data_IF_152753856161
#
_entry.id   IF_152753856161
#
_cell.length_a   1.000
_cell.length_b   1.000
_cell.length_c   1.000
_cell.angle_alpha   90.00
_cell.angle_beta   90.00
_cell.angle_gamma   90.00
#
_symmetry.space_group_name_H-M   'P 1'
#
loop_
_entity.id
_entity.type
_entity.pdbx_description
1 polymer ?
#
# COMPACT_ATOMS: atom_id res chain seq x y z
N UNK A 1 4.00 26.97 0.12
CA UNK A 1 2.83 27.03 0.31
C UNK A 1 2.90 27.45 2.13
N UNK A 2 2.30 28.65 2.43
CA UNK A 2 1.86 29.50 3.99
C UNK A 2 0.92 28.45 4.24
N UNK A 3 1.37 27.94 5.13
CA UNK A 3 0.40 27.05 6.26
C UNK A 3 -0.38 28.44 7.01
N UNK A 4 -1.82 28.48 6.50
CA UNK A 4 -2.54 29.73 7.31
C UNK A 4 -3.57 28.59 8.29
N UNK A 5 -4.05 28.71 9.10
CA UNK A 5 -5.27 27.68 9.51
C UNK A 5 -6.50 28.17 9.06
N UNK A 6 -7.37 26.71 8.47
CA UNK A 6 -8.31 26.66 7.84
C UNK A 6 -9.80 27.53 9.06
N UNK A 7 -10.51 28.29 8.68
CA UNK A 7 -11.61 28.50 9.52
C UNK A 7 -12.89 28.08 9.31
N UNK A 8 -13.54 27.79 8.31
CA UNK A 8 -14.14 26.73 8.03
C UNK A 8 -14.45 25.79 6.41
N UNK A 9 -15.18 25.00 6.52
CA UNK A 9 -15.04 24.13 5.17
C UNK A 9 -16.43 23.48 5.10
N UNK A 10 -17.27 23.35 3.91
CA UNK A 10 -18.05 22.74 3.92
C UNK A 10 -17.79 22.06 2.59
N UNK A 11 -18.43 20.68 2.07
CA UNK A 11 -19.04 19.75 1.23
C UNK A 11 -19.64 20.66 0.29
N UNK A 12 -19.24 20.40 -1.64
CA UNK A 12 -20.32 20.64 -2.15
C UNK A 12 -21.28 20.11 -1.86
N UNK A 13 -22.83 20.66 -2.01
CA UNK A 13 -24.10 19.85 -1.81
C UNK A 13 -24.42 19.40 -3.26
N UNK A 14 -23.77 19.47 -4.46
CA UNK A 14 -23.89 18.99 -5.76
C UNK A 14 -23.10 18.37 -6.37
N UNK A 15 -21.85 18.24 -5.80
CA UNK A 15 -20.56 17.20 -6.16
C UNK A 15 -19.83 16.50 -5.14
N UNK A 16 -19.82 15.26 -5.01
CA UNK A 16 -19.15 14.64 -4.27
C UNK A 16 -17.89 14.25 -3.78
N UNK A 17 -16.66 14.63 -4.83
CA UNK A 17 -15.48 14.96 -4.74
C UNK A 17 -15.05 15.97 -4.80
N UNK A 18 -15.95 16.61 -4.46
CA UNK A 18 -15.99 18.39 -3.99
C UNK A 18 -15.76 19.01 -2.51
N UNK A 19 -15.28 19.75 -2.55
CA UNK A 19 -15.04 20.66 -0.58
C UNK A 19 -14.61 21.50 -1.02
N UNK A 20 -14.90 22.83 0.07
CA UNK A 20 -14.33 24.06 0.23
C UNK A 20 -13.57 23.87 1.16
N UNK A 21 -12.78 24.97 1.41
CA UNK A 21 -11.91 25.53 2.98
C UNK A 21 -12.03 27.31 2.83
N UNK A 22 -11.93 27.59 3.39
CA UNK A 22 -11.51 28.91 3.92
C UNK A 22 -10.72 29.06 5.00
N UNK A 23 -9.53 30.48 4.97
CA UNK A 23 -8.37 30.17 5.85
C UNK A 23 -8.11 31.57 6.79
N UNK A 24 -7.26 31.58 7.29
CA UNK A 24 -7.42 32.77 8.08
C UNK A 24 -6.53 34.30 7.02
N UNK A 25 -6.34 33.74 5.81
CA UNK A 25 -5.47 34.80 5.10
C UNK A 25 -6.11 35.39 4.36
N UNK A 26 -7.16 34.96 4.22
CA UNK A 26 -8.59 35.09 3.56
C UNK A 26 -8.63 34.36 2.22
N UNK A 27 -7.94 33.27 2.02
CA UNK A 27 -8.07 32.56 0.91
C UNK A 27 -9.06 31.56 0.93
N UNK A 28 -9.67 31.80 -0.18
CA UNK A 28 -10.87 30.07 -0.33
C UNK A 28 -9.99 29.08 -1.22
N UNK A 29 -10.06 27.79 -0.75
CA UNK A 29 -9.42 26.88 -1.04
C UNK A 29 -10.98 25.47 -2.29
N UNK A 30 -10.10 25.64 -3.25
CA UNK A 30 -11.36 24.38 -3.89
C UNK A 30 -10.39 23.24 -3.66
N UNK A 31 -11.28 21.53 -3.43
CA UNK A 31 -10.10 20.44 -3.26
C UNK A 31 -11.33 19.54 -4.11
N UNK A 32 -10.46 18.91 -4.75
CA UNK A 32 -11.03 17.78 -5.63
C UNK A 32 -10.55 16.48 -5.78
N UNK A 33 -11.14 15.60 -4.57
CA UNK A 33 -10.38 14.37 -3.86
C UNK A 33 -10.53 13.24 -4.93
N UNK A 34 -11.08 13.12 -6.23
CA UNK A 34 -10.61 12.45 -7.13
C UNK A 34 -9.62 12.91 -8.07
N UNK A 35 -9.34 14.09 -7.89
CA UNK A 35 -8.39 14.49 -8.64
C UNK A 35 -6.91 14.85 -7.96
N UNK A 36 -6.85 15.50 -6.74
CA UNK A 36 -5.47 15.39 -6.10
C UNK A 36 -6.32 15.32 -4.53
N UNK A 37 -5.37 15.08 -3.46
CA UNK A 37 -5.74 14.76 -2.03
C UNK A 37 -4.66 15.00 -1.22
N UNK A 38 -3.48 15.93 -1.45
CA UNK A 38 -2.39 16.02 -0.78
C UNK A 38 -2.78 17.56 -1.05
N UNK A 39 -3.07 18.10 -1.87
CA UNK A 39 -3.25 20.41 -1.94
C UNK A 39 -4.36 20.21 -2.58
N UNK A 40 -5.02 21.39 -2.14
CA UNK A 40 -6.00 22.36 -3.14
C UNK A 40 -5.84 21.91 -4.42
N UNK A 41 -6.86 21.85 -5.30
CA UNK A 41 -7.25 22.22 -6.77
C UNK A 41 -6.70 23.33 -7.34
N UNK A 42 -7.69 24.22 -6.56
CA UNK A 42 -7.39 25.62 -6.72
C UNK A 42 -7.23 27.02 -5.17
N UNK A 43 -6.85 27.41 -5.13
CA UNK A 43 -6.31 28.59 -4.07
C UNK A 43 -6.63 29.84 -4.89
N UNK A 44 -7.79 30.53 -4.12
CA UNK A 44 -7.56 31.67 -4.66
C UNK A 44 -8.46 32.86 -3.33
N UNK A 45 -7.53 33.89 -3.61
CA UNK A 45 -7.20 35.35 -2.42
C UNK A 45 -9.08 35.68 -2.60
N UNK A 46 -9.56 35.80 -1.99
CA UNK A 46 -10.91 36.42 -1.83
C UNK A 46 -11.18 37.50 -1.39
N UNK A 47 -10.31 38.21 -0.46
CA UNK A 47 -9.75 39.01 0.34
C UNK A 47 -8.84 38.98 1.21
N UNK A 48 -7.99 40.32 2.28
CA UNK A 48 -6.73 40.62 2.11
C UNK A 48 -6.41 40.57 4.25
N UNK A 49 -8.28 39.69 4.45
CA UNK A 49 -8.62 39.40 5.64
C UNK A 49 -8.67 37.87 5.97
N UNK A 50 -8.89 37.18 7.63
CA UNK A 50 -9.26 36.22 7.98
C UNK A 50 -10.96 36.13 6.98
N UNK A 51 -10.91 35.19 6.65
CA UNK A 51 -12.68 34.39 6.64
C UNK A 51 -12.81 33.70 7.83
N UNK A 52 -14.40 33.64 7.89
CA UNK A 52 -14.67 33.03 9.14
C UNK A 52 -15.57 32.40 8.22
N UNK A 53 -16.32 32.26 7.55
CA UNK A 53 -17.85 31.78 6.85
C UNK A 53 -17.37 31.26 5.79
N UNK A 54 -18.17 30.13 5.64
CA UNK A 54 -18.22 29.45 4.26
C UNK A 54 -19.94 29.07 3.76
N UNK A 55 -20.24 29.37 2.74
CA UNK A 55 -21.43 28.36 2.88
C UNK A 55 -21.90 28.79 1.10
N UNK A 56 -21.87 27.25 0.71
CA UNK A 56 -22.69 27.11 -0.76
C UNK A 56 -23.70 26.93 -1.15
N UNK A 57 -24.31 27.47 -2.46
CA UNK A 57 -25.67 27.33 -2.60
C UNK A 57 -26.65 25.75 -2.92
N UNK A 58 -27.38 25.43 -1.90
CA UNK A 58 -27.85 24.22 -1.72
C UNK A 58 -28.47 23.26 -3.27
N UNK A 59 -29.00 24.48 -3.91
CA UNK A 59 -29.87 24.12 -5.05
C UNK A 59 -29.03 23.78 -6.21
N UNK A 60 -27.98 24.88 -6.47
CA UNK A 60 -27.33 24.52 -7.75
C UNK A 60 -25.73 24.45 -7.47
N UNK A 61 -25.17 24.73 -6.57
CA UNK A 61 -24.14 24.98 -5.86
C UNK A 61 -23.03 25.76 -6.96
N UNK A 62 -23.92 27.14 -7.54
CA UNK A 62 -22.50 27.81 -7.71
C UNK A 62 -22.17 29.00 -7.84
N UNK A 63 -22.91 29.04 -6.47
CA UNK A 63 -22.43 30.06 -5.98
C UNK A 63 -21.98 30.23 -4.44
N UNK A 64 -20.83 30.86 -3.91
CA UNK A 64 -20.09 30.38 -2.38
C UNK A 64 -20.25 32.28 -1.94
N UNK A 65 -20.79 31.93 -0.70
CA UNK A 65 -20.72 33.15 -0.10
C UNK A 65 -19.35 32.80 1.32
N UNK A 66 -18.33 34.14 1.19
CA UNK A 66 -17.42 33.77 2.15
C UNK A 66 -17.76 35.12 3.12
N UNK A 67 -17.99 34.79 4.44
CA UNK A 67 -17.71 35.79 5.11
C UNK A 67 -16.54 36.28 5.98
N UNK A 68 -16.19 37.38 5.83
CA UNK A 68 -14.67 38.27 6.55
C UNK A 68 -14.88 38.38 7.88
N UNK A 69 -13.81 39.12 8.37
CA UNK A 69 -13.59 39.30 9.59
C UNK A 69 -14.26 40.80 10.12
N UNK A 70 -14.24 41.50 9.00
CA UNK A 70 -15.19 43.17 8.85
C UNK A 70 -16.30 43.14 8.66
N UNK A 71 -16.79 41.53 8.93
CA UNK A 71 -18.60 41.91 8.23
C UNK A 71 -19.07 41.66 6.90
N UNK A 72 -18.15 41.93 6.09
CA UNK A 72 -17.98 41.86 4.65
C UNK A 72 -18.33 40.53 4.02
N UNK A 73 -19.26 40.60 3.32
CA UNK A 73 -19.62 38.99 2.47
C UNK A 73 -19.04 38.95 1.13
N UNK A 74 -18.59 38.49 0.99
CA UNK A 74 -18.37 38.23 -0.81
C UNK A 74 -18.79 37.31 -1.40
N UNK A 75 -19.34 36.71 -2.68
CA UNK A 75 -20.10 36.31 -3.14
C UNK A 75 -19.09 36.23 -4.31
N UNK A 76 -18.92 34.28 -4.46
CA UNK A 76 -17.99 34.27 -5.66
C UNK A 76 -18.71 33.00 -6.51
N UNK A 77 -18.72 33.15 -7.91
CA UNK A 77 -19.44 32.35 -8.96
C UNK A 77 -18.29 30.98 -9.09
N UNK A 78 -18.72 29.89 -8.99
CA UNK A 78 -18.42 28.45 -9.23
C UNK A 78 -18.56 27.97 -11.31
N UNK A 79 -17.75 27.91 -11.59
CA UNK A 79 -17.64 27.37 -13.07
C UNK A 79 -18.70 25.48 -13.04
N UNK A 80 -19.52 25.39 -14.29
CA UNK A 80 -19.88 24.61 -14.29
C UNK A 80 -19.42 22.78 -13.83
N UNK A 81 -18.10 22.95 -14.35
CA UNK A 81 -17.18 21.80 -13.38
C UNK A 81 -17.16 21.44 -12.40
N UNK A 82 -17.06 22.41 -11.61
CA UNK A 82 -16.93 22.48 -10.59
C UNK A 82 -18.43 22.39 -9.51
N UNK A 83 -19.52 22.39 -10.12
CA UNK A 83 -21.05 22.41 -9.60
C UNK A 83 -21.61 20.85 -10.37
N UNK A 84 -21.31 20.86 -11.21
CA UNK A 84 -21.78 19.19 -11.89
C UNK A 84 -21.24 18.30 -12.25
N UNK A 85 -21.98 17.65 -11.09
CA UNK A 85 -21.58 16.29 -11.08
C UNK A 85 -21.67 15.16 -12.15
N UNK A 86 -20.28 14.48 -12.33
CA UNK A 86 -20.54 13.32 -13.41
C UNK A 86 -21.37 11.95 -12.97
N UNK A 87 -21.75 11.39 -14.10
CA UNK A 87 -22.60 10.34 -13.34
C UNK A 87 -22.02 8.92 -12.56
N UNK A 88 -20.39 8.82 -12.85
CA UNK A 88 -19.60 7.75 -12.14
C UNK A 88 -19.44 8.00 -10.97
N UNK A 89 -18.88 9.78 -10.57
CA UNK A 89 -18.16 9.97 -9.51
C UNK A 89 -18.36 9.55 -8.24
N UNK A 90 -19.72 9.79 -8.02
CA UNK A 90 -20.41 9.13 -6.85
C UNK A 90 -19.73 7.76 -6.39
N UNK A 91 -19.85 6.82 -7.48
CA UNK A 91 -19.48 5.57 -7.26
C UNK A 91 -17.43 5.90 -7.35
N UNK A 92 -16.94 6.56 -7.77
CA UNK A 92 -15.25 6.54 -7.50
C UNK A 92 -15.13 7.22 -6.75
N UNK A 93 -15.81 7.91 -6.09
CA UNK A 93 -15.22 8.39 -4.72
C UNK A 93 -16.35 7.48 -3.44
N UNK A 94 -16.99 6.46 -3.66
CA UNK A 94 -17.25 5.68 -2.67
C UNK A 94 -16.11 4.48 -2.60
N UNK A 95 -15.62 4.49 -4.21
CA UNK A 95 -15.10 2.96 -3.57
C UNK A 95 -13.81 3.33 -3.57
N UNK A 96 -13.74 5.30 -3.42
CA UNK A 96 -12.08 5.40 -2.98
C UNK A 96 -12.11 5.70 -1.76
N UNK A 97 -13.14 6.02 -1.13
CA UNK A 97 -13.30 5.56 0.37
C UNK A 97 -13.14 4.41 0.90
N UNK A 98 -13.73 3.44 0.55
CA UNK A 98 -13.62 1.84 1.17
C UNK A 98 -12.44 1.86 0.54
N UNK A 99 -11.32 1.70 -0.33
CA UNK A 99 -9.95 1.38 -0.41
C UNK A 99 -9.12 1.93 0.32
N UNK A 100 -9.53 3.33 0.77
CA UNK A 100 -8.79 3.86 1.86
C UNK A 100 -8.89 3.52 3.53
N UNK A 101 -10.32 2.84 3.66
CA UNK A 101 -10.67 2.49 4.78
C UNK A 101 -9.81 1.01 5.08
N UNK A 102 -10.32 0.18 3.76
CA UNK A 102 -9.38 -1.01 4.26
C UNK A 102 -7.92 -0.90 4.42
N UNK A 103 -7.18 0.03 4.14
CA UNK A 103 -5.76 0.26 3.77
C UNK A 103 -5.60 0.90 5.49
N UNK A 104 -6.10 1.95 5.95
CA UNK A 104 -6.17 2.30 7.18
C UNK A 104 -6.55 1.04 8.34
N UNK A 105 -7.35 -0.33 8.28
CA UNK A 105 -7.90 -1.30 8.95
C UNK A 105 -6.14 -2.16 9.10
N UNK A 106 -6.01 -2.17 7.99
CA UNK A 106 -4.46 -3.22 7.64
C UNK A 106 -3.56 -2.52 8.23
N UNK A 107 -2.76 -0.75 8.64
CA UNK A 107 -2.20 -0.60 9.09
C UNK A 107 -1.98 -0.41 10.71
N UNK A 108 -3.68 -0.49 11.03
CA UNK A 108 -3.55 -0.40 12.13
C UNK A 108 -3.49 -1.25 13.06
N UNK A 109 -4.03 -2.33 12.49
CA UNK A 109 -4.01 -4.02 12.75
C UNK A 109 -1.94 -4.05 13.09
N UNK A 110 -1.63 -4.12 11.59
CA UNK A 110 0.31 -4.17 11.91
C UNK A 110 0.77 -3.76 12.81
N UNK A 111 0.18 -2.16 13.09
CA UNK A 111 0.87 -1.22 13.97
C UNK A 111 0.25 -1.51 15.82
N UNK A 112 -0.71 -2.51 15.95
CA UNK A 112 -1.01 -3.34 17.14
C UNK A 112 -0.21 -4.27 17.41
N UNK A 113 0.02 -5.16 16.25
CA UNK A 113 1.00 -6.35 16.65
C UNK A 113 2.15 -5.76 16.68
N UNK A 114 3.19 -4.60 16.16
CA UNK A 114 4.21 -4.86 16.50
C UNK A 114 4.35 -4.11 18.09
N UNK A 115 3.57 -2.97 18.69
CA UNK A 115 3.17 -2.78 19.54
C UNK A 115 3.33 -4.14 20.99
N UNK A 116 2.13 -5.35 20.57
CA UNK A 116 2.34 -6.46 21.02
C UNK A 116 3.38 -7.02 21.31
N UNK A 117 4.42 -7.45 19.95
CA UNK A 117 5.89 -7.88 19.69
C UNK A 117 6.54 -6.96 20.56
N UNK A 118 6.65 -5.86 20.93
CA UNK A 118 7.92 -4.83 21.95
C UNK A 118 7.22 -5.40 23.21
N UNK A 119 6.27 -4.98 23.48
CA UNK A 119 5.24 -5.20 25.06
C UNK A 119 5.75 -7.07 25.40
N UNK A 120 6.04 -7.86 24.41
CA UNK A 120 6.49 -9.08 25.09
C UNK A 120 7.52 -9.54 25.28
N UNK A 121 8.92 -8.87 23.83
CA UNK A 121 10.16 -8.56 23.95
C UNK A 121 10.42 -7.96 25.85
N UNK A 122 9.82 -7.19 25.40
CA UNK A 122 10.58 -6.62 26.66
C UNK A 122 9.86 -6.96 28.40
N UNK A 123 8.88 -7.96 28.39
CA UNK A 123 8.51 -8.76 29.32
C UNK A 123 9.05 -10.16 29.43
N UNK A 124 9.90 -10.63 28.01
CA UNK A 124 10.55 -11.59 28.28
C UNK A 124 11.98 -11.76 28.61
N UNK A 125 12.81 -10.95 29.19
CA UNK A 125 13.80 -10.11 30.12
C UNK A 125 13.75 -10.58 31.36
N UNK A 126 12.94 -10.67 32.07
CA UNK A 126 12.22 -10.99 33.15
C UNK A 126 11.64 -11.88 33.53
N UNK A 127 12.18 -13.48 33.04
CA UNK A 127 11.89 -14.89 33.58
C UNK A 127 12.32 -16.09 33.40
N UNK A 128 13.17 -16.91 34.10
CA UNK A 128 13.39 -17.70 33.57
C UNK A 128 12.66 -19.22 32.74
N UNK A 129 13.78 -19.58 32.19
CA UNK A 129 13.94 -21.01 31.46
C UNK A 129 12.21 -21.82 31.19
N UNK A 130 12.21 -22.25 30.14
CA UNK A 130 10.96 -23.60 29.24
C UNK A 130 10.06 -24.62 29.64
N UNK A 131 9.55 -24.56 30.26
CA UNK A 131 8.51 -25.40 30.20
C UNK A 131 7.30 -25.75 29.40
N UNK A 132 7.16 -26.89 28.63
CA UNK A 132 6.35 -27.85 27.88
C UNK A 132 4.96 -27.44 28.11
N UNK A 133 4.30 -27.10 27.04
CA UNK A 133 2.48 -27.71 26.68
C UNK A 133 1.22 -26.52 26.76
N UNK A 134 0.80 -26.60 25.69
CA UNK A 134 -0.69 -25.91 25.72
C UNK A 134 -1.45 -25.01 25.54
N UNK A 135 -2.15 -24.37 24.12
CA UNK A 135 -1.96 -23.51 24.08
C UNK A 135 -3.20 -23.70 22.84
N UNK A 136 -3.76 -24.37 22.46
CA UNK A 136 -4.48 -23.93 21.11
C UNK A 136 -5.48 -22.36 20.92
N UNK A 137 -5.45 -22.33 19.27
CA UNK A 137 -6.28 -20.97 19.26
C UNK A 137 -5.64 -19.73 18.86
N UNK A 138 -4.80 -19.62 17.30
CA UNK A 138 -4.46 -18.33 17.05
C UNK A 138 -3.88 -19.03 15.73
N UNK A 139 -4.89 -19.62 14.95
CA UNK A 139 -4.75 -19.81 13.06
C UNK A 139 -5.87 -19.37 12.71
N UNK A 140 -6.05 -17.84 12.09
CA UNK A 140 -6.86 -16.92 11.11
C UNK A 140 -6.27 -15.80 10.51
N UNK A 141 -5.09 -15.18 10.63
CA UNK A 141 -4.63 -14.21 10.43
C UNK A 141 -3.38 -13.89 9.47
N UNK A 142 -2.67 -15.12 9.59
CA UNK A 142 -1.50 -15.51 8.82
C UNK A 142 -1.80 -15.80 7.49
N UNK A 143 -2.39 -14.82 6.48
CA UNK A 143 -2.13 -14.50 5.22
C UNK A 143 -0.76 -14.69 4.71
N UNK A 144 -0.09 -15.42 4.66
CA UNK A 144 1.38 -15.48 4.83
C UNK A 144 1.83 -14.27 3.75
N UNK A 145 2.43 -13.17 4.15
CA UNK A 145 2.88 -12.33 3.53
C UNK A 145 3.19 -12.65 1.88
N UNK A 146 2.56 -12.47 0.73
CA UNK A 146 2.91 -13.18 -1.07
C UNK A 146 4.76 -12.53 -0.81
N UNK A 147 5.14 -12.06 -0.62
CA UNK A 147 6.62 -11.99 -0.47
C UNK A 147 7.22 -12.91 0.28
N UNK A 148 6.84 -13.42 1.45
CA UNK A 148 7.64 -14.61 2.16
C UNK A 148 7.22 -16.40 1.67
N UNK A 149 6.12 -16.26 0.78
CA UNK A 149 5.44 -17.72 -0.08
C UNK A 149 6.46 -17.59 -1.12
N UNK A 150 6.93 -15.99 -1.63
CA UNK A 150 7.56 -16.05 -3.18
C UNK A 150 8.94 -15.93 -2.44
N UNK A 151 9.40 -15.79 -1.51
CA UNK A 151 10.86 -15.88 -1.57
C UNK A 151 11.20 -17.67 -0.63
N UNK A 152 10.51 -18.21 0.14
CA UNK A 152 10.20 -19.89 0.13
C UNK A 152 9.98 -20.48 -1.17
N UNK A 153 9.38 -20.52 -2.08
CA UNK A 153 9.41 -21.05 -3.38
C UNK A 153 10.44 -20.62 -3.98
N UNK A 154 11.09 -19.81 -4.21
CA UNK A 154 11.82 -19.43 -5.13
C UNK A 154 13.35 -20.16 -4.51
N UNK A 155 13.63 -20.71 -3.00
CA UNK A 155 14.64 -20.92 -3.12
C UNK A 155 15.01 -22.64 -2.45
N UNK A 156 13.55 -22.78 -2.20
CA UNK A 156 12.79 -24.46 -2.90
C UNK A 156 13.26 -25.08 -4.09
N UNK A 157 12.93 -23.91 -5.11
CA UNK A 157 13.40 -24.22 -6.47
C UNK A 157 14.81 -24.19 -7.21
N UNK A 158 15.49 -23.19 -6.11
CA UNK A 158 16.75 -23.16 -6.31
C UNK A 158 17.40 -24.27 -5.82
N UNK A 159 17.52 -25.20 -4.61
CA UNK A 159 17.60 -26.26 -3.45
C UNK A 159 17.37 -27.52 -4.68
N UNK A 160 16.58 -27.52 -5.22
CA UNK A 160 15.93 -28.65 -6.04
C UNK A 160 16.69 -29.03 -7.37
N UNK A 161 17.08 -27.59 -7.84
CA UNK A 161 17.84 -28.06 -9.23
C UNK A 161 19.54 -27.67 -9.14
N UNK A 162 20.15 -27.28 -7.49
CA UNK A 162 21.19 -27.93 -7.57
C UNK A 162 20.88 -29.14 -7.43
N UNK A 163 20.67 -29.66 -6.38
CA UNK A 163 20.69 -31.07 -5.94
C UNK A 163 20.20 -32.14 -7.11
N UNK A 164 19.96 -31.45 -8.30
CA UNK A 164 19.70 -31.94 -9.72
C UNK A 164 20.86 -32.18 -10.70
N UNK A 165 21.47 -30.93 -10.33
CA UNK A 165 22.95 -31.16 -10.88
C UNK A 165 24.26 -31.72 -10.19
N UNK A 166 23.79 -31.67 -9.22
CA UNK A 166 25.07 -32.34 -8.07
C UNK A 166 24.64 -34.37 -8.39
N UNK A 167 23.42 -34.11 -8.67
CA UNK A 167 22.75 -35.98 -9.08
C UNK A 167 23.73 -36.12 -10.23
N UNK A 168 23.24 -35.15 -11.32
CA UNK A 168 23.95 -35.33 -12.87
C UNK A 168 25.35 -34.99 -12.64
N UNK A 169 25.86 -34.45 -12.09
CA UNK A 169 27.38 -34.56 -11.86
C UNK A 169 28.09 -35.91 -11.46
N UNK A 170 27.37 -36.52 -10.06
CA UNK A 170 27.45 -37.45 -9.60
C UNK A 170 27.67 -39.03 -11.19
N UNK A 171 26.35 -38.91 -11.53
CA UNK A 171 25.65 -39.79 -12.09
C UNK A 171 26.52 -39.72 -13.73
N UNK A 172 27.41 -38.63 -13.97
CA UNK A 172 28.23 -38.39 -15.31
C UNK A 172 29.69 -38.74 -15.01
N UNK A 173 30.15 -38.78 -13.69
CA UNK A 173 31.64 -39.11 -13.26
C UNK A 173 31.41 -40.58 -12.75
N UNK A 174 30.66 -41.41 -12.51
CA UNK A 174 30.58 -42.77 -12.49
C UNK A 174 30.62 -43.37 -13.40
N UNK A 175 29.51 -42.53 -14.67
CA UNK A 175 29.46 -43.07 -16.30
C UNK A 175 30.62 -43.14 -16.73
N UNK A 176 31.72 -42.27 -16.23
CA UNK A 176 33.51 -41.90 -17.00
C UNK A 176 33.97 -43.25 -16.74
N UNK A 177 33.91 -42.82 -15.10
CA UNK A 177 35.28 -44.09 -14.58
C UNK A 177 34.95 -45.75 -14.91
N UNK A 178 33.58 -45.77 -15.25
CA UNK A 178 33.04 -47.06 -16.03
C UNK A 178 33.41 -47.61 -16.97
N UNK A 179 33.76 -46.62 -17.87
CA UNK A 179 33.75 -46.88 -19.49
C UNK A 179 35.69 -46.69 -19.22
N UNK A 180 36.06 -46.35 -18.53
CA UNK A 180 37.78 -46.56 -18.42
C UNK A 180 38.38 -47.64 -17.80
N UNK A 181 37.45 -48.51 -17.23
CA UNK A 181 37.96 -49.69 -16.98
C UNK A 181 37.62 -51.33 -17.75
N UNK A 182 37.47 -50.60 -19.01
CA UNK A 182 37.12 -51.83 -20.30
C UNK A 182 37.98 -51.85 -21.29
N UNK A 183 38.93 -51.55 -21.11
CA UNK A 183 40.49 -51.42 -22.31
C UNK A 183 41.69 -51.87 -21.64
N UNK A 184 41.49 -53.31 -21.08
CA UNK A 184 43.18 -53.77 -20.94
C UNK A 184 42.35 -55.30 -20.92
N UNK A 185 42.48 -56.28 -22.46
CA UNK A 185 43.05 -57.78 -22.47
C UNK A 185 42.55 -58.15 -23.70
N UNK A 186 43.40 -57.56 -24.57
CA UNK A 186 43.33 -58.37 -26.01
C UNK A 186 44.75 -58.74 -26.23
N UNK A 187 45.25 -59.83 -25.83
CA UNK A 187 46.68 -60.86 -25.83
C UNK A 187 46.20 -61.78 -27.64
N UNK A 188 47.36 -61.26 -27.95
CA UNK A 188 47.41 -61.91 -29.55
C UNK A 188 47.33 -63.51 -29.82
N UNK A 189 46.55 -64.20 -30.80
CA UNK A 189 46.60 -65.29 -30.95
C UNK A 189 47.83 -64.99 -32.41
N UNK A 190 48.81 -66.34 -32.22
CA UNK A 190 49.53 -66.63 -33.31
C UNK A 190 50.11 -68.03 -32.60
N UNK A 191 50.19 -69.39 -33.82
CA UNK A 191 50.45 -70.59 -34.67
C UNK A 191 51.71 -70.54 -34.12
N UNK A 192 51.99 -71.56 -33.95
CA UNK A 192 52.84 -72.85 -34.99
C UNK A 192 53.06 -74.62 -34.16
N UNK A 193 53.02 -75.25 -35.19
CA UNK A 193 53.17 -76.43 -35.57
C UNK A 193 54.16 -77.25 -34.69
N UNK A 194 53.92 -78.43 -34.51
CA UNK A 194 54.60 -80.03 -35.04
C UNK A 194 54.41 -80.79 -34.10
#
# INVERSE_FOLDING_TARGET
>A
PSMHTITDAQWSPTRSSIFYTTKMDGTLDVWDILFKQNEPTLSMQVVDEPLHCLRVQESQGRLIACGSQNGTVTLVEVSDNLCTQGKSEKTLVSGMFDRETRRAKILEARGRAKRDARTKSAQGEKGEKPTTEGGTGESDLKEADPIDKAEKDFWKIIEEEKRRRDRKFVADDEKAAGESGAVTDGELTANATT
#
